data_IF_740290110198
#
_entry.id   IF_740290110198
#
_cell.length_a   1.000
_cell.length_b   1.000
_cell.length_c   1.000
_cell.angle_alpha   90.00
_cell.angle_beta   90.00
_cell.angle_gamma   90.00
#
_symmetry.space_group_name_H-M   'P 1'
#
loop_
_entity.id
_entity.type
_entity.pdbx_description
1 polymer ?
#
# COMPACT_ATOMS: atom_id res chain seq x y z
N UNK A 1 -5.67 9.79 24.75
CA UNK A 1 -4.69 10.28 23.71
C UNK A 1 -3.21 9.22 24.09
N UNK A 2 -2.14 9.02 22.99
CA UNK A 2 -1.39 7.95 23.38
C UNK A 2 0.28 8.62 23.69
N UNK A 3 0.75 7.72 24.41
CA UNK A 3 1.83 8.04 25.34
C UNK A 3 2.86 6.71 24.83
N UNK A 4 4.17 7.08 25.36
CA UNK A 4 5.03 5.78 24.91
C UNK A 4 5.10 4.57 25.67
N UNK A 5 4.38 5.36 27.48
CA UNK A 5 4.11 3.90 28.23
C UNK A 5 2.59 3.16 28.00
N UNK A 6 1.95 4.09 27.27
CA UNK A 6 0.76 3.38 26.56
C UNK A 6 0.95 2.19 25.71
N UNK A 7 1.60 2.75 24.54
CA UNK A 7 2.00 1.65 23.68
C UNK A 7 2.74 0.98 24.27
N UNK A 8 3.87 1.27 24.71
CA UNK A 8 4.63 0.12 25.81
C UNK A 8 3.47 -1.61 26.13
N UNK A 9 2.82 -1.01 27.08
CA UNK A 9 1.99 -1.53 27.82
C UNK A 9 0.35 -2.00 27.21
N UNK A 10 0.22 -1.37 26.25
CA UNK A 10 -1.33 -1.75 25.33
C UNK A 10 -1.23 -2.11 23.64
N UNK A 11 -0.36 -1.89 23.39
CA UNK A 11 -0.15 -2.26 21.78
C UNK A 11 -0.63 -4.09 21.87
N UNK A 12 -1.60 -4.27 21.35
CA UNK A 12 -1.63 -5.47 20.91
C UNK A 12 -0.84 -6.16 20.23
N UNK A 13 -0.21 -5.48 19.22
CA UNK A 13 0.98 -5.84 17.86
C UNK A 13 2.38 -6.45 18.25
N UNK A 14 2.99 -5.32 19.24
CA UNK A 14 4.22 -5.02 19.22
C UNK A 14 4.59 -4.11 20.82
N UNK A 15 3.52 -4.42 21.65
CA UNK A 15 4.04 -4.08 22.95
C UNK A 15 5.15 -4.64 23.73
N UNK A 16 5.53 -4.26 24.88
CA UNK A 16 6.53 -4.73 25.82
C UNK A 16 6.65 -6.48 25.92
N UNK A 17 8.18 -6.76 25.72
CA UNK A 17 7.64 -8.00 25.63
C UNK A 17 7.70 -8.85 23.83
N UNK A 18 7.73 -8.64 22.99
CA UNK A 18 7.33 -8.98 21.74
C UNK A 18 8.82 -8.97 20.79
N UNK A 19 9.41 -10.52 20.31
CA UNK A 19 10.52 -10.11 19.86
C UNK A 19 10.32 -9.97 18.47
N UNK A 20 11.60 -9.30 17.70
CA UNK A 20 11.56 -8.60 16.58
C UNK A 20 10.68 -10.58 15.42
N UNK A 21 11.13 -11.44 15.53
CA UNK A 21 10.18 -12.55 15.24
C UNK A 21 8.96 -12.57 15.41
N UNK A 22 8.30 -12.98 16.46
CA UNK A 22 6.99 -13.31 16.64
C UNK A 22 6.10 -11.77 15.49
N UNK A 23 7.26 -10.63 15.98
CA UNK A 23 6.43 -9.40 15.28
C UNK A 23 6.78 -9.25 14.19
N UNK A 24 7.65 -10.15 12.82
CA UNK A 24 7.50 -10.20 11.93
C UNK A 24 6.68 -11.19 11.17
N UNK A 25 6.51 -12.33 11.87
CA UNK A 25 5.79 -13.31 11.42
C UNK A 25 4.03 -12.59 11.46
N UNK A 26 3.73 -11.66 12.57
CA UNK A 26 2.32 -11.52 12.82
C UNK A 26 2.13 -10.77 11.76
N UNK A 27 2.85 -9.70 11.11
CA UNK A 27 2.81 -8.50 10.13
C UNK A 27 2.78 -9.54 8.86
N UNK A 28 3.95 -10.24 8.59
CA UNK A 28 3.63 -11.08 7.47
C UNK A 28 2.38 -12.13 7.00
N UNK A 29 1.84 -12.76 8.18
CA UNK A 29 0.50 -13.13 8.36
C UNK A 29 -0.56 -12.13 7.62
N UNK A 30 -0.96 -11.17 8.52
CA UNK A 30 -1.54 -10.34 8.71
C UNK A 30 -1.31 -9.17 7.27
N UNK A 31 -0.34 -9.17 6.68
CA UNK A 31 -0.57 -8.06 5.40
C UNK A 31 -0.80 -9.43 4.28
N UNK A 32 -0.82 -10.34 3.69
CA UNK A 32 -0.91 -11.60 3.41
C UNK A 32 -2.89 -11.42 2.93
N UNK A 33 -3.39 -10.93 3.95
CA UNK A 33 -4.96 -11.09 4.28
C UNK A 33 -5.71 -9.58 3.46
N UNK A 34 -4.88 -8.74 3.65
CA UNK A 34 -5.04 -7.40 3.35
C UNK A 34 -5.48 -7.01 1.64
N UNK A 35 -6.40 -6.50 1.43
CA UNK A 35 -6.61 -5.75 0.17
C UNK A 35 -5.51 -4.78 0.14
N UNK A 36 -5.45 -4.51 -1.32
CA UNK A 36 -4.84 -3.00 -0.94
C UNK A 36 -5.65 -1.97 -0.79
N UNK A 37 -5.11 -0.83 -0.23
CA UNK A 37 -5.93 0.49 -0.05
C UNK A 37 -6.62 0.96 -1.30
N UNK A 38 -7.94 1.33 -1.00
CA UNK A 38 -9.23 2.47 -2.67
C UNK A 38 -7.93 3.57 -2.98
N UNK A 39 -7.39 4.10 -2.23
CA UNK A 39 -6.65 5.35 -2.49
C UNK A 39 -5.07 5.44 -3.27
N UNK A 40 -4.87 3.93 -2.87
CA UNK A 40 -3.04 3.65 -3.06
C UNK A 40 -2.61 4.36 -4.31
N UNK A 41 -3.00 3.93 -5.65
CA UNK A 41 -2.53 4.35 -6.86
C UNK A 41 -2.74 6.12 -6.93
N UNK A 42 -3.90 6.68 -6.33
CA UNK A 42 -3.87 8.06 -6.27
C UNK A 42 -3.45 9.06 -5.78
N UNK A 43 -3.33 8.54 -4.07
CA UNK A 43 -2.03 9.15 -3.67
C UNK A 43 -0.61 9.11 -3.68
N UNK A 44 -0.32 7.66 -4.10
CA UNK A 44 1.28 7.79 -4.84
C UNK A 44 1.01 8.74 -5.59
N UNK A 45 0.70 8.70 -6.47
CA UNK A 45 0.81 9.73 -7.48
C UNK A 45 1.28 11.13 -7.09
N UNK A 46 0.45 11.38 -6.60
CA UNK A 46 0.03 12.70 -5.51
C UNK A 46 1.27 13.07 -4.77
N UNK A 47 1.57 12.05 -4.03
CA UNK A 47 2.41 12.15 -2.36
C UNK A 47 4.19 11.77 -2.53
N UNK A 48 4.66 11.58 -3.62
CA UNK A 48 5.77 11.46 -3.84
C UNK A 48 5.81 12.43 -5.00
N UNK A 49 5.10 13.71 -5.44
CA UNK A 49 5.53 15.25 -5.74
C UNK A 49 5.03 15.95 -4.90
N UNK A 50 5.50 15.70 -3.25
CA UNK A 50 5.17 16.35 -2.52
C UNK A 50 3.20 17.41 -2.68
N UNK A 51 2.27 16.24 -2.93
CA UNK A 51 0.89 17.13 -3.01
C UNK A 51 1.05 17.82 -4.37
N UNK A 52 1.64 17.69 -5.21
CA UNK A 52 1.30 18.37 -6.57
C UNK A 52 0.95 17.38 -7.25
N UNK A 53 -0.41 18.13 -7.89
CA UNK A 53 -1.02 17.38 -8.72
C UNK A 53 -0.21 16.88 -10.24
N UNK A 54 -0.62 16.03 -10.88
CA UNK A 54 0.05 15.40 -12.35
C UNK A 54 -0.35 16.90 -13.20
N UNK A 55 0.29 17.19 -14.23
CA UNK A 55 0.49 18.02 -15.16
C UNK A 55 -1.01 17.81 -15.79
N UNK A 56 -1.28 18.92 -16.40
CA UNK A 56 -2.99 19.26 -17.32
C UNK A 56 -2.57 18.57 -18.39
N UNK A 57 -3.12 17.37 -19.31
CA UNK A 57 -3.30 17.53 -20.38
C UNK A 57 -4.98 17.73 -20.56
N UNK A 58 -5.21 18.25 -22.13
CA UNK A 58 -5.87 18.62 -22.50
C UNK A 58 -6.98 19.81 -21.81
N UNK A 59 -6.25 20.48 -20.80
CA UNK A 59 -7.49 21.62 -19.93
C UNK A 59 -7.69 20.71 -18.97
N UNK A 60 -7.16 19.60 -18.70
CA UNK A 60 -7.84 18.73 -17.36
C UNK A 60 -6.16 17.72 -16.88
N UNK A 61 -6.47 17.52 -15.24
CA UNK A 61 -5.74 16.75 -14.48
C UNK A 61 -6.28 15.48 -14.72
N UNK A 62 -5.46 14.27 -15.19
CA UNK A 62 -6.05 13.07 -15.09
C UNK A 62 -5.19 12.08 -14.01
N UNK A 63 -5.55 11.09 -13.38
CA UNK A 63 -4.81 10.40 -12.41
C UNK A 63 -4.94 9.34 -13.41
N UNK A 64 -3.73 8.23 -13.48
CA UNK A 64 -3.26 7.12 -14.07
C UNK A 64 -3.35 6.10 -13.05
N UNK A 65 -4.43 5.33 -13.63
CA UNK A 65 -5.05 3.93 -12.57
C UNK A 65 -4.41 2.56 -14.13
N UNK A 66 -2.98 2.29 -12.93
CA UNK A 66 -2.75 1.16 -14.07
C UNK A 66 -3.49 -0.03 -13.81
N UNK A 67 -3.44 -0.84 -15.76
CA UNK A 67 -4.51 -1.95 -15.47
C UNK A 67 -3.26 -2.99 -15.78
N UNK A 68 -3.65 -4.32 -15.51
CA UNK A 68 -2.93 -5.49 -15.30
C UNK A 68 -2.90 -5.67 -17.07
N UNK A 69 -1.85 -5.92 -17.42
CA UNK A 69 -1.68 -6.09 -18.91
C UNK A 69 -2.99 -7.26 -19.60
N UNK A 70 -3.21 -6.88 -20.97
CA UNK A 70 -4.82 -7.78 -21.19
C UNK A 70 -3.48 -8.51 -21.53
N UNK A 71 -2.86 -9.66 -20.88
CA UNK A 71 -2.42 -11.08 -21.59
C UNK A 71 -3.71 -11.92 -22.14
N UNK A 72 -3.44 -11.64 -23.20
CA UNK A 72 -5.07 -12.21 -24.20
C UNK A 72 -4.56 -13.74 -24.00
N UNK A 73 -5.11 -14.77 -23.40
CA UNK A 73 -4.32 -16.12 -23.57
C UNK A 73 -4.34 -16.55 -24.91
N UNK A 74 -4.78 -16.39 -26.05
CA UNK A 74 -4.68 -16.69 -27.20
C UNK A 74 -4.02 -16.05 -28.35
N UNK A 75 -3.11 -15.06 -28.07
CA UNK A 75 -2.12 -14.46 -28.84
C UNK A 75 -0.75 -14.52 -28.78
N UNK A 76 -0.56 -15.07 -27.38
CA UNK A 76 1.14 -15.26 -27.11
C UNK A 76 1.52 -17.08 -27.15
N UNK A 77 0.91 -17.68 -27.45
CA UNK A 77 0.84 -18.94 -27.56
C UNK A 77 1.22 -19.82 -28.80
N UNK A 78 2.02 -18.77 -30.00
CA UNK A 78 2.57 -19.22 -31.66
C UNK A 78 3.45 -18.21 -31.96
N UNK A 79 4.45 -18.04 -31.64
CA UNK A 79 5.55 -17.69 -31.72
C UNK A 79 6.60 -18.10 -30.55
#
# INVERSE_FOLDING_TARGET
MATVGVHQTKNKHGGFGTTESQFIQFREARDKVLGAPRLLQPSLQVNIRAGKLPPASNGRVWLKTPTTKLTNPNIDATK
#
